data_IF_533160119527
#
_entry.id   IF_533160119527
#
_cell.length_a   1.000
_cell.length_b   1.000
_cell.length_c   1.000
_cell.angle_alpha   90.00
_cell.angle_beta   90.00
_cell.angle_gamma   90.00
#
_symmetry.space_group_name_H-M   'P 1'
#
loop_
_entity.id
_entity.type
_entity.pdbx_description
1 polymer ?
#
# COMPACT_ATOMS: atom_id res chain seq x y z
N UNK A 1 26.27 17.38 9.16
CA UNK A 1 25.34 18.13 8.93
C UNK A 1 24.26 17.65 7.86
N UNK A 2 23.09 16.80 8.14
CA UNK A 2 22.27 16.36 7.49
C UNK A 2 21.96 17.39 6.35
N UNK A 3 22.60 17.89 5.11
CA UNK A 3 21.52 18.52 4.24
C UNK A 3 20.10 18.22 4.34
N UNK A 4 19.09 18.85 4.76
CA UNK A 4 18.12 18.96 5.01
C UNK A 4 17.26 19.18 3.42
N UNK A 5 17.11 18.12 2.64
CA UNK A 5 16.50 18.29 1.56
C UNK A 5 15.34 18.85 1.67
N UNK A 6 15.55 20.18 0.98
CA UNK A 6 13.57 20.88 1.19
C UNK A 6 12.09 20.16 -0.17
N UNK A 7 11.55 19.16 0.57
CA UNK A 7 10.43 18.87 -0.57
C UNK A 7 10.38 19.38 -0.99
N UNK A 8 9.69 20.82 -1.06
CA UNK A 8 8.99 21.57 -2.12
C UNK A 8 9.66 21.72 -3.37
N UNK A 9 10.84 21.23 -3.26
CA UNK A 9 11.23 21.48 -4.95
C UNK A 9 11.81 20.14 -5.80
N UNK A 10 11.29 18.99 -5.30
CA UNK A 10 10.98 17.96 -5.58
C UNK A 10 9.88 17.13 -6.74
N UNK A 11 10.00 16.80 -7.82
CA UNK A 11 8.95 16.05 -8.04
C UNK A 11 9.64 14.46 -7.99
N UNK A 12 8.84 13.17 -7.60
CA UNK A 12 9.30 12.33 -7.32
C UNK A 12 8.37 11.34 -8.27
N UNK A 13 8.85 10.44 -8.67
CA UNK A 13 7.68 9.12 -9.74
C UNK A 13 8.85 7.79 -9.55
N UNK A 14 7.78 6.81 -9.14
CA UNK A 14 8.60 5.53 -9.66
C UNK A 14 7.91 4.68 -10.23
N UNK A 15 8.88 4.60 -11.28
CA UNK A 15 8.37 3.76 -12.61
C UNK A 15 8.39 2.51 -12.99
N UNK A 16 9.12 2.09 -12.02
CA UNK A 16 9.26 0.68 -11.79
C UNK A 16 8.01 0.13 -10.59
N UNK A 17 7.42 0.76 -10.26
CA UNK A 17 6.20 0.39 -9.19
C UNK A 17 4.82 -0.03 -10.67
N UNK A 18 4.98 1.11 -11.02
CA UNK A 18 4.03 1.47 -12.38
C UNK A 18 3.91 0.06 -13.30
N UNK A 19 5.14 -0.49 -13.63
CA UNK A 19 5.17 -1.54 -14.70
C UNK A 19 4.86 -2.75 -13.69
N UNK A 20 5.22 -2.79 -12.38
CA UNK A 20 4.73 -4.04 -11.13
C UNK A 20 3.43 -3.95 -11.45
N UNK A 21 2.31 -2.88 -11.03
CA UNK A 21 0.93 -2.50 -10.91
C UNK A 21 0.32 -2.80 -12.04
N UNK A 22 1.24 -2.32 -13.20
CA UNK A 22 0.41 -2.50 -14.92
C UNK A 22 0.12 -4.33 -15.30
N UNK A 23 1.37 -5.16 -15.22
CA UNK A 23 1.54 -6.69 -15.08
C UNK A 23 0.62 -7.00 -14.43
N UNK A 24 0.32 -6.94 -12.91
CA UNK A 24 -0.86 -7.02 -12.18
C UNK A 24 -2.19 -7.19 -12.73
N UNK A 25 -2.17 -6.01 -12.90
CA UNK A 25 -4.07 -5.59 -13.00
C UNK A 25 -4.24 -5.81 -14.85
N UNK A 26 -2.84 -5.98 -15.66
CA UNK A 26 -3.43 -6.13 -16.86
C UNK A 26 -3.92 -4.75 -17.69
N UNK A 27 -3.91 -4.46 -17.04
CA UNK A 27 -3.77 -2.52 -17.74
C UNK A 27 -3.63 -2.49 -19.27
N UNK A 28 -4.64 -2.11 -20.19
CA UNK A 28 -4.44 -1.00 -21.40
C UNK A 28 -3.74 -0.53 -21.96
N UNK A 29 -2.36 0.17 -22.68
CA UNK A 29 -1.70 0.77 -22.71
C UNK A 29 -2.42 2.51 -22.90
N UNK A 30 -2.05 3.68 -22.30
CA UNK A 30 -2.50 4.76 -21.97
C UNK A 30 -4.03 4.85 -21.08
N UNK A 31 -4.24 3.74 -20.38
CA UNK A 31 -5.03 4.09 -19.15
C UNK A 31 -4.11 4.38 -17.64
N UNK A 32 -5.13 5.08 -16.81
CA UNK A 32 -4.30 4.74 -15.68
C UNK A 32 -3.93 3.54 -14.66
N UNK A 33 -2.72 3.33 -14.50
CA UNK A 33 -2.53 2.18 -13.10
C UNK A 33 -2.92 2.51 -12.44
N UNK A 34 -2.61 3.78 -11.66
CA UNK A 34 -3.30 4.21 -9.93
C UNK A 34 -4.91 4.45 -10.53
N UNK A 35 -5.16 4.16 -8.88
CA UNK A 35 -6.38 4.36 -8.44
C UNK A 35 -6.73 4.33 -6.79
N UNK A 36 -7.74 4.50 -6.91
CA UNK A 36 -8.28 4.57 -5.40
C UNK A 36 -7.57 3.11 -4.20
N UNK A 37 -7.86 2.13 -5.11
CA UNK A 37 -7.02 1.22 -4.41
C UNK A 37 -5.50 0.79 -3.77
N UNK A 38 -4.83 1.51 -4.88
CA UNK A 38 -3.31 1.80 -4.71
C UNK A 38 -2.74 2.70 -4.78
N UNK A 39 -3.15 3.87 -5.11
CA UNK A 39 -2.50 5.41 -4.69
C UNK A 39 -1.66 5.79 -3.48
N UNK A 40 -2.56 5.47 -2.65
CA UNK A 40 -1.99 5.23 -1.41
C UNK A 40 -0.67 4.15 -0.70
N UNK A 41 -0.42 3.35 -1.67
CA UNK A 41 0.73 2.59 -1.47
C UNK A 41 1.69 2.95 -2.57
N UNK A 42 1.67 3.34 -3.46
CA UNK A 42 2.15 4.33 -4.65
C UNK A 42 2.64 5.16 -3.83
N UNK A 43 1.65 6.56 -2.92
CA UNK A 43 2.59 7.53 -2.56
C UNK A 43 3.24 7.25 -1.49
N UNK A 44 3.47 5.68 -0.52
CA UNK A 44 4.48 5.37 0.96
C UNK A 44 5.33 4.50 0.12
N UNK A 45 5.73 4.87 -1.10
CA UNK A 45 7.14 4.70 -1.59
C UNK A 45 7.88 6.21 -2.26
N UNK A 46 7.17 6.99 -1.63
CA UNK A 46 7.60 8.53 -1.95
C UNK A 46 8.67 8.49 -0.97
N UNK A 47 8.99 9.91 -1.17
CA UNK A 47 10.23 10.81 -0.23
C UNK A 47 9.36 11.51 0.74
N UNK A 48 7.92 11.90 0.66
CA UNK A 48 7.40 12.85 0.88
C UNK A 48 6.07 11.90 1.93
N UNK A 49 6.12 10.41 2.10
CA UNK A 49 5.47 9.83 2.98
C UNK A 49 6.20 9.78 4.36
N UNK A 50 5.86 10.07 5.67
CA UNK A 50 6.18 9.85 6.66
C UNK A 50 5.51 8.39 7.34
N UNK A 51 7.09 7.82 7.74
CA UNK A 51 6.75 6.29 8.20
C UNK A 51 6.28 6.48 9.88
N UNK A 52 6.13 7.28 10.55
CA UNK A 52 5.98 7.35 11.47
C UNK A 52 3.63 8.27 11.70
N UNK A 53 3.33 7.91 10.17
CA UNK A 53 1.79 8.16 10.21
C UNK A 53 1.08 7.65 10.25
N UNK A 54 -0.18 7.92 10.81
CA UNK A 54 -1.36 6.57 11.26
C UNK A 54 -1.54 5.84 10.22
N UNK A 55 -1.36 6.23 9.13
CA UNK A 55 -1.30 5.12 7.53
C UNK A 55 -0.36 4.22 7.68
N UNK A 56 1.16 4.25 8.12
CA UNK A 56 1.86 3.40 8.15
C UNK A 56 1.59 2.29 9.63
N UNK A 57 1.11 3.00 10.71
CA UNK A 57 0.31 1.92 11.84
C UNK A 57 -0.32 1.18 11.49
N UNK A 58 -1.57 1.60 10.21
CA UNK A 58 -2.38 0.66 9.84
C UNK A 58 -2.01 -0.59 8.89
N UNK A 59 -1.40 0.17 8.22
CA UNK A 59 -0.71 -0.67 7.46
C UNK A 59 0.17 -1.65 8.06
N UNK A 60 0.71 -1.16 9.39
CA UNK A 60 1.84 -2.20 10.00
C UNK A 60 0.70 -3.82 10.59
N UNK A 61 -0.20 -2.98 10.98
CA UNK A 61 -1.66 -3.80 12.31
C UNK A 61 -1.77 -4.71 10.62
N UNK A 62 -2.47 -4.17 9.57
CA UNK A 62 -2.85 -5.31 8.42
C UNK A 62 -1.90 -5.93 8.30
N UNK A 63 -1.06 -5.81 7.75
CA UNK A 63 0.10 -7.21 7.58
C UNK A 63 0.17 -8.09 8.68
N UNK A 64 0.60 -7.78 9.69
CA UNK A 64 0.23 -8.71 11.00
C UNK A 64 -0.67 -9.27 10.86
N UNK A 65 -1.74 -8.95 10.98
CA UNK A 65 -3.34 -9.56 10.90
C UNK A 65 -3.42 -10.89 9.60
N UNK A 66 -2.59 -10.36 8.26
CA UNK A 66 -2.66 -11.07 6.97
C UNK A 66 -1.71 -11.88 7.27
N UNK A 67 -0.67 -11.81 7.89
CA UNK A 67 0.72 -12.51 8.42
C UNK A 67 -0.37 -13.57 9.14
N UNK A 68 -0.57 -13.33 10.38
CA UNK A 68 -1.21 -14.45 11.03
C UNK A 68 -2.43 -15.29 10.86
N UNK A 69 -3.12 -14.69 10.17
CA UNK A 69 -4.09 -15.86 9.37
C UNK A 69 -3.54 -16.59 7.89
N UNK A 70 -2.43 -16.55 7.68
CA UNK A 70 -1.89 -16.97 6.61
C UNK A 70 -1.40 -18.00 7.46
N UNK A 71 -0.85 -18.41 8.94
CA UNK A 71 -0.15 -18.85 9.33
C UNK A 71 -1.02 -19.50 10.24
N UNK A 72 -2.54 -19.21 10.23
CA UNK A 72 -3.54 -20.23 10.96
C UNK A 72 -4.45 -20.95 9.80
N UNK A 73 -4.54 -20.58 9.10
CA UNK A 73 -5.59 -20.93 7.90
C UNK A 73 -5.05 -21.87 6.62
N UNK A 74 -5.20 -22.93 6.23
CA UNK A 74 -5.28 -23.72 5.18
C UNK A 74 -6.19 -23.50 3.76
N UNK A 75 -6.69 -22.08 4.24
CA UNK A 75 -7.59 -21.70 3.02
C UNK A 75 -7.00 -20.32 2.21
N UNK A 76 -7.59 -20.03 1.00
CA UNK A 76 -7.54 -19.58 0.11
C UNK A 76 -7.46 -18.15 0.58
N UNK A 77 -6.13 -17.77 -0.16
CA UNK A 77 -5.00 -16.06 -0.14
C UNK A 77 -6.62 -15.08 -0.12
N UNK A 78 -7.97 -15.32 -1.10
CA UNK A 78 -8.91 -14.23 -1.25
C UNK A 78 -9.44 -14.32 -0.13
N UNK A 79 -10.18 -15.31 0.74
CA UNK A 79 -10.81 -15.40 1.50
C UNK A 79 -10.13 -14.54 2.60
N UNK A 80 -8.99 -14.91 2.69
CA UNK A 80 -8.56 -14.15 4.03
C UNK A 80 -8.21 -12.58 3.68
N UNK A 81 -8.17 -12.05 2.89
CA UNK A 81 -8.07 -10.56 2.31
C UNK A 81 -9.43 -10.07 2.83
N UNK A 82 -10.53 -10.49 2.58
CA UNK A 82 -11.94 -10.19 2.65
C UNK A 82 -12.20 -10.64 4.26
N UNK A 83 -11.82 -11.18 5.21
CA UNK A 83 -11.96 -11.31 6.70
C UNK A 83 -11.05 -10.26 7.17
N UNK A 84 -9.46 -10.10 6.84
CA UNK A 84 -8.46 -9.19 7.14
C UNK A 84 -9.50 -7.65 7.01
N UNK A 85 -9.95 -7.00 6.21
CA UNK A 85 -10.49 -5.91 5.81
C UNK A 85 -12.07 -5.74 6.50
N UNK A 86 -12.67 -6.52 6.98
CA UNK A 86 -13.79 -6.72 7.77
C UNK A 86 -13.58 -6.72 8.90
N UNK A 87 -12.48 -7.18 9.74
CA UNK A 87 -11.89 -6.57 10.73
C UNK A 87 -11.59 -5.39 11.31
N UNK A 88 -10.77 -4.88 10.35
CA UNK A 88 -10.16 -3.52 10.49
C UNK A 88 -11.13 -2.60 10.43
N UNK A 89 -12.58 -3.08 9.70
CA UNK A 89 -13.51 -1.47 9.48
C UNK A 89 -14.07 -1.88 10.95
N UNK A 90 -14.28 -2.90 11.93
CA UNK A 90 -14.60 -2.76 12.91
C UNK A 90 -13.99 -2.50 13.80
N UNK A 91 -12.68 -2.03 14.08
CA UNK A 91 -11.84 -1.37 15.23
C UNK A 91 -12.03 0.33 14.69
N UNK A 92 -12.34 0.88 13.73
CA UNK A 92 -12.03 1.79 13.36
C UNK A 92 -13.44 2.54 13.40
N UNK A 93 -14.47 2.22 14.22
CA UNK A 93 -16.07 2.32 14.89
C UNK A 93 -15.90 2.36 16.34
#
# INVERSE_FOLDING_TARGET
MSQDVNPLHIQWKNPEFFAYLAAQKGVAPGASVLDESNAMEYFATSPFYDRHSNNEHVRMQSAVHFAQAAATAPQSMADLARETARRNEQELR
#
